data_IF_919262500938
#
_entry.id   IF_919262500938
#
_cell.length_a   1.000
_cell.length_b   1.000
_cell.length_c   1.000
_cell.angle_alpha   90.00
_cell.angle_beta   90.00
_cell.angle_gamma   90.00
#
_symmetry.space_group_name_H-M   'P 1'
#
loop_
_entity.id
_entity.type
_entity.pdbx_description
1 polymer ?
#
# COMPACT_ATOMS: atom_id res chain seq x y z
N UNK A 1 -5.07 -9.64 1.23
CA UNK A 1 -3.81 -9.35 0.78
C UNK A 1 -3.53 -9.21 -0.42
N UNK A 2 -2.62 -7.96 -0.28
CA UNK A 2 -1.59 -7.82 -1.59
C UNK A 2 0.19 -7.89 -1.28
N UNK A 3 0.18 -8.28 -2.31
CA UNK A 3 1.56 -9.05 -2.31
C UNK A 3 2.78 -9.07 -3.92
N UNK A 4 3.38 -8.76 -3.48
CA UNK A 4 4.88 -8.63 -5.33
C UNK A 4 5.02 -9.84 -5.19
N UNK A 5 5.66 -10.17 -6.49
CA UNK A 5 6.41 -11.50 -6.26
C UNK A 5 7.76 -11.90 -6.00
N UNK A 6 7.71 -12.75 -5.28
CA UNK A 6 9.11 -13.15 -4.56
C UNK A 6 10.76 -13.10 -4.95
N UNK A 7 10.65 -12.46 -6.95
CA UNK A 7 11.95 -11.62 -7.54
C UNK A 7 11.58 -10.25 -7.75
N UNK A 8 11.07 -9.85 -6.96
CA UNK A 8 10.82 -8.61 -7.05
C UNK A 8 10.69 -7.87 -5.71
N UNK A 9 11.86 -6.65 -6.07
CA UNK A 9 12.52 -5.84 -5.35
C UNK A 9 11.35 -4.83 -4.87
N UNK A 10 10.51 -4.91 -4.06
CA UNK A 10 9.97 -3.83 -3.67
C UNK A 10 9.43 -3.88 -1.91
N UNK A 11 9.23 -2.96 -1.42
CA UNK A 11 8.77 -2.28 -0.29
C UNK A 11 7.42 -1.75 -0.36
N UNK A 12 6.28 -2.73 0.33
CA UNK A 12 4.92 -2.32 0.35
C UNK A 12 5.09 -0.87 1.32
N UNK A 13 4.20 0.18 0.81
CA UNK A 13 3.91 1.31 2.11
C UNK A 13 2.18 1.24 2.06
N UNK A 14 1.75 1.60 3.05
CA UNK A 14 0.30 1.97 3.07
C UNK A 14 -0.07 2.86 3.57
N UNK A 15 -0.77 4.15 3.43
CA UNK A 15 -1.31 5.01 3.81
C UNK A 15 -2.74 5.04 4.43
N UNK A 16 -3.03 5.57 5.26
CA UNK A 16 -4.56 5.83 5.89
C UNK A 16 -5.11 6.97 5.60
N UNK A 17 -6.02 7.08 5.69
CA UNK A 17 -6.18 8.38 4.73
C UNK A 17 -7.14 8.77 5.15
N UNK A 18 -7.85 10.40 5.77
CA UNK A 18 -9.00 11.18 5.66
C UNK A 18 -9.87 11.43 4.74
N UNK A 19 -10.93 12.10 4.54
CA UNK A 19 -11.31 11.89 3.76
C UNK A 19 -10.69 13.51 2.94
N UNK A 20 -9.62 14.22 4.20
CA UNK A 20 -9.14 15.28 3.39
C UNK A 20 -7.54 14.92 2.38
N UNK A 21 -7.33 13.03 2.12
CA UNK A 21 -6.22 12.92 1.47
C UNK A 21 -5.26 12.98 2.53
N UNK A 22 -5.22 13.34 3.92
CA UNK A 22 -4.57 12.97 5.20
C UNK A 22 -4.28 12.19 5.74
N UNK A 23 -3.19 11.64 6.50
CA UNK A 23 -2.98 10.63 7.74
C UNK A 23 -3.65 11.91 8.62
N UNK A 24 -3.97 10.67 10.22
CA UNK A 24 -4.42 11.92 11.17
C UNK A 24 -3.02 11.93 11.97
N UNK A 25 -1.90 10.79 12.11
CA UNK A 25 -0.64 11.22 12.52
C UNK A 25 -0.04 9.65 11.74
N UNK A 26 1.32 10.52 11.85
CA UNK A 26 2.44 9.24 11.40
C UNK A 26 2.18 7.74 11.82
N UNK A 27 1.28 7.69 12.53
CA UNK A 27 1.20 6.38 13.21
C UNK A 27 -0.26 5.68 12.01
N UNK A 28 -0.63 6.52 10.71
CA UNK A 28 -1.79 5.85 9.91
C UNK A 28 -0.52 5.01 8.51
N UNK A 29 0.89 5.66 8.69
CA UNK A 29 1.36 5.52 7.55
C UNK A 29 1.59 3.78 7.94
N UNK A 30 1.92 2.72 7.31
CA UNK A 30 2.54 1.26 7.51
C UNK A 30 3.82 1.01 6.84
N UNK A 31 4.69 0.78 7.07
CA UNK A 31 5.52 0.48 6.33
C UNK A 31 6.84 -0.23 7.01
N UNK A 32 8.43 -0.87 6.64
CA UNK A 32 8.96 -1.85 7.68
C UNK A 32 9.22 -1.12 8.78
N UNK A 33 9.46 0.12 8.59
CA UNK A 33 9.94 0.82 10.32
C UNK A 33 8.73 0.69 11.13
N UNK A 34 7.52 0.84 10.81
CA UNK A 34 5.99 0.30 11.63
C UNK A 34 5.31 -0.12 10.87
N UNK A 35 5.54 -1.84 11.05
CA UNK A 35 5.24 -2.76 10.28
C UNK A 35 3.60 -3.14 10.90
N UNK A 36 2.93 -2.26 11.71
CA UNK A 36 1.64 -2.88 12.46
C UNK A 36 0.98 -1.38 12.31
N UNK A 37 0.16 -1.42 12.23
CA UNK A 37 -0.73 -0.28 11.85
C UNK A 37 -1.54 -0.70 13.99
N UNK A 38 -1.69 0.86 14.47
CA UNK A 38 -1.98 0.30 15.94
C UNK A 38 -3.50 -0.16 16.14
N UNK A 39 -4.47 -0.02 15.39
CA UNK A 39 -5.87 -0.30 15.26
C UNK A 39 -5.83 -2.14 14.49
N UNK A 40 -4.78 -2.49 14.19
CA UNK A 40 -4.90 -3.82 12.96
C UNK A 40 -5.33 -3.84 12.39
N UNK A 41 -5.74 -2.62 11.19
CA UNK A 41 -6.31 -2.25 10.13
C UNK A 41 -5.33 -2.76 8.61
N UNK A 42 -3.94 -2.51 9.27
CA UNK A 42 -3.22 -2.91 8.32
C UNK A 42 -2.02 -3.26 8.96
N UNK A 43 -1.36 -4.47 8.36
CA UNK A 43 -0.04 -4.84 8.67
C UNK A 43 0.95 -5.38 7.64
N UNK A 44 2.13 -5.41 7.61
CA UNK A 44 3.12 -5.82 6.69
C UNK A 44 4.06 -6.66 7.82
N UNK A 45 3.63 -7.68 6.60
CA UNK A 45 4.05 -9.13 6.97
C UNK A 45 4.95 -9.71 5.74
N UNK A 46 6.02 -10.64 6.85
CA UNK A 46 6.80 -11.41 6.10
C UNK A 46 6.63 -12.60 4.93
N UNK A 47 6.88 -12.61 3.91
CA UNK A 47 6.50 -13.65 2.85
C UNK A 47 7.08 -14.97 3.70
N UNK A 48 6.69 -15.94 3.01
CA UNK A 48 7.58 -17.46 2.76
C UNK A 48 9.33 -17.31 2.97
N UNK A 49 9.46 -16.10 2.35
CA UNK A 49 11.07 -16.32 2.69
C UNK A 49 11.87 -15.33 3.58
N UNK A 50 10.79 -14.45 3.91
CA UNK A 50 10.93 -13.57 5.36
C UNK A 50 10.94 -12.39 4.70
N UNK A 51 10.67 -12.02 3.78
CA UNK A 51 11.31 -10.57 2.78
C UNK A 51 9.41 -9.89 3.24
N UNK A 52 9.60 -8.37 3.47
CA UNK A 52 8.46 -7.93 4.51
C UNK A 52 7.80 -7.38 2.93
N UNK A 53 7.08 -8.31 2.13
CA UNK A 53 6.47 -7.91 1.02
C UNK A 53 5.15 -7.93 1.11
N UNK A 54 4.44 -8.17 1.89
CA UNK A 54 3.18 -8.51 1.83
C UNK A 54 2.00 -7.72 2.96
N UNK A 55 0.42 -6.56 2.26
CA UNK A 55 0.43 -6.11 3.02
C UNK A 55 -0.96 -6.73 3.65
N UNK A 56 -1.66 -6.91 4.58
CA UNK A 56 -3.28 -7.59 4.68
C UNK A 56 -3.44 -6.14 5.81
N UNK A 57 -4.43 -6.24 4.48
CA UNK A 57 -5.99 -4.73 4.77
C UNK A 57 -6.89 -5.86 5.79
N UNK A 58 -7.37 -5.22 6.50
CA UNK A 58 -8.19 -5.77 7.80
C UNK A 58 -9.34 -4.31 7.38
N UNK A 59 -10.61 -4.58 6.55
CA UNK A 59 -11.53 -3.12 6.57
C UNK A 59 -12.68 -2.83 7.41
N UNK A 60 -12.68 -3.85 8.49
CA UNK A 60 -13.63 -3.82 9.79
C UNK A 60 -12.84 -3.27 11.00
N UNK A 61 -11.60 -3.01 10.63
CA UNK A 61 -10.70 -2.74 11.65
C UNK A 61 -10.01 -1.43 11.36
N UNK A 62 -10.74 -0.52 10.47
CA UNK A 62 -10.53 0.51 9.65
C UNK A 62 -10.69 1.67 10.66
N UNK A 63 -10.79 2.25 11.74
CA UNK A 63 -10.86 3.50 12.02
C UNK A 63 -12.17 4.36 10.99
N UNK A 64 -12.64 4.90 11.51
CA UNK A 64 -14.13 5.37 11.32
C UNK A 64 -14.29 6.62 10.25
N UNK A 65 -12.85 7.59 10.89
CA UNK A 65 -12.40 9.16 10.14
C UNK A 65 -11.65 8.72 9.27
N UNK A 66 -11.01 7.49 8.59
CA UNK A 66 -10.72 6.55 7.41
C UNK A 66 -11.58 5.95 6.42
N UNK A 67 -11.27 7.11 5.07
CA UNK A 67 -12.25 7.24 3.62
C UNK A 67 -11.30 6.64 2.82
N UNK A 68 -10.00 6.36 3.04
CA UNK A 68 -9.56 5.42 2.13
C UNK A 68 -7.91 4.80 2.73
N UNK A 69 -7.62 3.54 2.34
CA UNK A 69 -6.13 3.17 2.37
C UNK A 69 -5.55 3.18 1.26
N UNK A 70 -4.79 4.19 0.26
CA UNK A 70 -3.71 4.32 -0.43
C UNK A 70 -2.27 2.76 -0.03
N UNK A 71 -2.38 2.03 -0.99
CA UNK A 71 -1.37 1.47 -1.40
C UNK A 71 -0.43 1.47 -2.67
N UNK A 72 1.04 1.66 -1.68
CA UNK A 72 2.15 2.20 -3.00
C UNK A 72 2.80 0.97 -2.54
N UNK A 73 3.98 0.75 -3.56
CA UNK A 73 5.26 0.05 -3.42
C UNK A 73 6.31 1.00 -4.24
N UNK A 74 7.92 0.93 -3.02
CA UNK A 74 8.90 1.71 -3.35
C UNK A 74 10.01 0.12 -3.77
N UNK A 75 10.34 0.80 -5.27
CA UNK A 75 11.14 -0.43 -5.99
C UNK A 75 12.16 0.87 -6.54
N UNK A 76 13.32 -0.13 -7.12
CA UNK A 76 14.08 0.28 -7.39
C UNK A 76 13.83 1.12 -8.70
N UNK A 77 14.85 2.85 -8.55
CA UNK A 77 14.44 3.42 -9.75
C UNK A 77 14.65 3.25 -11.12
N UNK A 78 14.27 3.81 -11.93
CA UNK A 78 14.37 3.22 -13.30
C UNK A 78 14.10 2.04 -13.76
N UNK A 79 13.59 1.08 -13.02
CA UNK A 79 13.52 -0.24 -13.31
C UNK A 79 12.95 -0.57 -14.13
N UNK A 80 13.30 -1.63 -15.26
CA UNK A 80 12.43 -1.64 -16.48
C UNK A 80 11.34 -2.98 -16.74
N UNK A 81 11.68 -3.96 -15.72
CA UNK A 81 10.93 -5.04 -15.74
C UNK A 81 10.43 -5.67 -14.15
N UNK A 82 9.54 -4.90 -13.10
CA UNK A 82 9.43 -4.66 -12.04
C UNK A 82 8.52 -6.19 -11.97
N UNK A 83 8.30 -7.04 -12.38
CA UNK A 83 7.61 -8.26 -12.23
C UNK A 83 5.56 -7.76 -11.93
N UNK A 84 5.18 -8.11 -10.93
CA UNK A 84 3.84 -8.34 -10.82
C UNK A 84 3.26 -8.12 -9.44
N UNK A 85 2.11 -7.95 -9.15
CA UNK A 85 1.60 -8.11 -7.41
C UNK A 85 0.19 -8.30 -8.04
N UNK A 86 0.01 -9.27 -6.44
CA UNK A 86 -1.41 -10.06 -6.57
C UNK A 86 -1.98 -9.63 -5.24
N UNK A 87 -3.27 -9.74 -5.68
CA UNK A 87 -4.27 -9.30 -4.62
C UNK A 87 -5.46 -10.39 -4.37
N UNK A 88 -5.47 -10.61 -3.19
CA UNK A 88 -6.27 -12.14 -2.25
C UNK A 88 -6.97 -11.96 -1.57
N UNK A 89 -8.31 -12.22 -1.26
CA UNK A 89 -9.18 -12.75 -0.59
C UNK A 89 -9.39 -13.59 0.66
N UNK A 90 -8.15 -12.81 1.99
CA UNK A 90 -7.65 -14.07 2.67
C UNK A 90 -9.13 -14.99 3.31
N UNK A 91 -10.42 -14.52 3.47
CA UNK A 91 -11.47 -15.05 4.24
C UNK A 91 -11.95 -16.22 3.43
N UNK A 92 -11.89 -16.23 1.82
CA UNK A 92 -12.16 -16.98 0.81
C UNK A 92 -11.17 -17.74 0.18
N UNK A 93 -9.93 -17.39 0.07
CA UNK A 93 -8.94 -17.58 -0.45
C UNK A 93 -8.57 -17.13 -2.34
N UNK A 94 -9.50 -16.72 -2.23
CA UNK A 94 -9.76 -16.31 -3.88
C UNK A 94 -9.02 -14.70 -4.50
N UNK A 95 -8.43 -15.04 -5.79
CA UNK A 95 -7.79 -13.96 -6.12
C UNK A 95 -8.72 -12.82 -6.61
N UNK A 96 -8.34 -11.61 -5.78
CA UNK A 96 -9.40 -10.26 -6.13
C UNK A 96 -8.52 -9.81 -7.56
N UNK A 97 -7.13 -9.92 -7.92
CA UNK A 97 -6.86 -9.69 -9.11
C UNK A 97 -5.41 -9.51 -9.20
N UNK A 98 -4.81 -8.90 -10.65
CA UNK A 98 -3.09 -9.47 -10.65
C UNK A 98 -2.80 -8.14 -11.82
N UNK A 99 -1.51 -7.39 -11.13
CA UNK A 99 -0.98 -6.03 -11.75
C UNK A 99 -0.09 -6.83 -12.36
N UNK A 100 0.63 -5.96 -13.39
CA UNK A 100 1.31 -6.06 -14.11
C UNK A 100 2.14 -4.86 -14.08
N UNK A 101 3.13 -4.49 -13.07
CA UNK A 101 3.85 -3.46 -12.97
C UNK A 101 4.67 -2.82 -14.00
N UNK A 102 4.37 -1.35 -13.99
CA UNK A 102 5.13 -0.99 -15.30
C UNK A 102 6.83 -0.45 -14.47
N UNK A 103 7.44 0.18 -15.97
CA UNK A 103 8.78 0.74 -15.58
C UNK A 103 8.68 1.45 -14.39
N UNK A 104 9.28 1.47 -13.85
CA UNK A 104 9.74 2.53 -12.64
C UNK A 104 10.27 3.91 -13.32
N UNK A 105 9.77 4.63 -12.76
CA UNK A 105 10.30 6.22 -12.97
C UNK A 105 11.50 6.50 -11.77
N UNK A 106 12.18 7.87 -11.96
CA UNK A 106 13.01 8.19 -11.37
C UNK A 106 13.07 8.05 -9.46
N UNK A 107 11.58 8.16 -9.28
CA UNK A 107 11.61 7.88 -7.93
C UNK A 107 11.29 6.19 -7.45
N UNK A 108 11.26 5.36 -8.16
CA UNK A 108 11.05 3.88 -7.89
C UNK A 108 9.56 3.98 -7.63
N UNK A 109 8.88 4.71 -7.14
CA UNK A 109 7.22 4.80 -6.60
C UNK A 109 6.41 4.20 -7.67
N UNK A 110 5.50 3.48 -6.97
CA UNK A 110 4.13 2.56 -7.65
C UNK A 110 3.14 3.04 -6.88
N UNK A 111 2.05 3.37 -7.56
CA UNK A 111 0.34 3.28 -6.90
C UNK A 111 0.28 1.70 -7.29
N UNK A 112 -0.38 1.23 -6.31
CA UNK A 112 -1.12 -0.64 -6.94
C UNK A 112 -2.25 -0.39 -6.60
N UNK A 113 -2.86 -0.01 -5.42
CA UNK A 113 -4.18 0.04 -4.81
C UNK A 113 -4.85 0.52 -4.08
N UNK A 114 -6.09 1.52 -4.32
CA UNK A 114 -6.62 1.90 -3.36
C UNK A 114 -7.71 1.28 -2.74
N UNK A 115 -8.61 0.86 -1.22
CA UNK A 115 -9.33 0.76 -0.99
C UNK A 115 -9.99 1.55 -0.13
N UNK A 116 -10.87 2.00 -0.63
CA UNK A 116 -11.76 3.43 -0.69
C UNK A 116 -13.41 3.36 0.04
N UNK A 117 -14.12 4.02 0.92
CA UNK A 117 -14.86 4.19 1.48
C UNK A 117 -16.09 4.59 0.29
N UNK A 118 -17.56 3.91 0.70
CA UNK A 118 -18.89 5.03 -0.16
C UNK A 118 -20.02 4.47 0.29
N UNK A 119 -20.87 5.01 0.93
CA UNK A 119 -22.17 4.45 1.46
C UNK A 119 -22.02 3.09 2.75
N UNK A 120 -20.43 3.44 3.62
CA UNK A 120 -20.36 2.47 4.63
C UNK A 120 -19.96 1.10 4.02
N UNK A 121 -19.59 1.22 2.86
CA UNK A 121 -18.84 0.13 1.85
C UNK A 121 -17.80 0.36 1.57
N UNK A 122 -16.72 -0.87 1.01
CA UNK A 122 -15.14 -0.71 1.23
C UNK A 122 -15.10 -1.12 -0.30
N UNK A 123 -14.51 -0.54 -1.12
CA UNK A 123 -14.43 -0.67 -2.95
C UNK A 123 -13.03 -0.93 -3.11
N UNK A 124 -12.95 -1.55 -3.26
CA UNK A 124 -11.18 -2.00 -3.80
C UNK A 124 -10.87 -1.61 -5.32
N UNK A 125 -9.99 -0.41 -5.63
CA UNK A 125 -9.40 -0.36 -7.19
C UNK A 125 -7.96 -0.74 -7.02
N UNK A 126 -8.05 -1.51 -7.86
CA UNK A 126 -6.20 -1.81 -8.44
C UNK A 126 -5.65 -1.29 -9.78
N UNK A 127 -4.53 -0.44 -9.62
CA UNK A 127 -4.08 0.59 -10.79
C UNK A 127 -2.88 0.50 -10.32
N UNK A 128 -2.03 -0.26 -11.36
CA UNK A 128 -0.12 -0.33 -10.99
C UNK A 128 -0.26 1.22 -11.91
N UNK A 129 0.74 2.45 -11.24
CA UNK A 129 0.81 3.65 -11.56
C UNK A 129 1.89 4.15 -11.19
N UNK A 130 2.82 4.63 -12.07
CA UNK A 130 4.03 5.72 -11.30
C UNK A 130 3.75 6.91 -10.68
N UNK A 131 4.36 7.26 -9.45
CA UNK A 131 4.54 8.14 -8.87
C UNK A 131 5.32 9.55 -9.45
N UNK A 132 5.30 10.56 -9.36
CA UNK A 132 6.11 11.19 -10.02
C UNK A 132 6.68 12.38 -8.92
N UNK A 133 6.60 11.85 -7.31
CA UNK A 133 7.03 12.23 -6.35
C UNK A 133 7.73 11.39 -5.42
N UNK A 134 8.70 11.42 -4.77
CA UNK A 134 9.16 10.75 -3.73
C UNK A 134 8.54 10.27 -2.49
N UNK A 135 8.54 9.44 -1.59
CA UNK A 135 8.05 9.18 -0.84
C UNK A 135 7.80 9.87 0.05
N UNK A 136 9.33 11.19 0.65
CA UNK A 136 8.65 11.98 1.41
C UNK A 136 7.37 13.18 1.06
N UNK A 137 7.78 12.94 -0.16
CA UNK A 137 7.21 14.28 -1.05
C UNK A 137 5.29 13.64 -0.92
N UNK A 138 5.15 12.56 -0.73
CA UNK A 138 3.80 11.82 -0.80
C UNK A 138 3.84 11.86 0.89
N UNK A 139 4.29 11.61 1.55
CA UNK A 139 4.14 11.36 3.01
C UNK A 139 3.78 12.71 3.28
N UNK A 140 4.55 13.65 3.28
CA UNK A 140 4.30 15.18 3.12
C UNK A 140 2.91 16.05 2.78
N UNK A 141 2.81 15.74 1.76
CA UNK A 141 1.44 15.71 0.88
C UNK A 141 0.51 14.82 1.64
N UNK A 142 0.46 13.77 2.01
CA UNK A 142 -0.32 12.91 3.30
C UNK A 142 -0.62 13.27 4.71
N UNK A 143 0.16 14.50 4.82
CA UNK A 143 0.44 15.03 6.64
C UNK A 143 0.96 14.67 7.40
N UNK A 144 1.89 13.22 7.22
CA UNK A 144 3.02 12.70 7.63
C UNK A 144 4.14 14.07 8.11
N UNK A 145 4.51 14.15 9.60
CA UNK A 145 5.29 15.13 9.69
C UNK A 145 7.05 14.38 10.12
N UNK A 146 7.84 14.70 8.56
CA UNK A 146 9.42 14.28 9.01
C UNK A 146 10.36 15.28 10.12
N UNK A 147 10.06 15.13 10.48
CA UNK A 147 11.21 16.15 11.89
C UNK A 147 12.88 15.13 11.92
#
# INVERSE_FOLDING_TARGET
MLRTDDDTEADPIAFLLTHAGEVRTDADMVFYGQPDHGSGAVTLAADETGAATTLHLTPRKIPADVTEVLVVAQLPADHSDPGSAHVIDLDTGQPLGHLALPATGPTGLLQLAALQRSDGQWHLQMAAAVVDHDLAALAAAAGVSVD
#
